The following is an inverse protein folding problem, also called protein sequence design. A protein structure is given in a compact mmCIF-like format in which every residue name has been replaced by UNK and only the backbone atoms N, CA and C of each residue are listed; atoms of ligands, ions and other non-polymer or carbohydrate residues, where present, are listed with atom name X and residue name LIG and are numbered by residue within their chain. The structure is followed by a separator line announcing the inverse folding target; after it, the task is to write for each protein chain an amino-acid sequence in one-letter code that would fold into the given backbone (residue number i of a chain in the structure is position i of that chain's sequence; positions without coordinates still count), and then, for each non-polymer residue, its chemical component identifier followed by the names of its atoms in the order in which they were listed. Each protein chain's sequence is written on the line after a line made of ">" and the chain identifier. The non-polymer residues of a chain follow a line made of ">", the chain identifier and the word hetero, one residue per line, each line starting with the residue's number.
data_IF_506348017308
#
_entry.id   IF_506348017308
#
_cell.length_a   1.000
_cell.length_b   1.000
_cell.length_c   1.000
_cell.angle_alpha   90.00
_cell.angle_beta   90.00
_cell.angle_gamma   90.00
#
_symmetry.space_group_name_H-M   'P 1'
#
loop_
_entity.id
_entity.type
_entity.pdbx_description
1 polymer ?
#
# COMPACT_ATOMS: atom_id res chain seq x y z
N UNK A 1 43.15 23.28 -14.58
CA UNK A 1 42.77 21.90 -15.15
C UNK A 1 42.69 21.02 -13.91
N UNK A 2 41.92 20.53 -13.68
CA UNK A 2 41.94 19.38 -12.40
C UNK A 2 42.48 17.85 -13.43
N UNK A 3 43.14 17.64 -13.15
CA UNK A 3 43.30 15.94 -14.03
C UNK A 3 42.54 15.00 -13.26
N UNK A 4 41.88 14.81 -13.90
CA UNK A 4 40.90 13.38 -14.03
C UNK A 4 41.74 12.18 -14.07
N UNK A 5 42.05 12.20 -12.78
CA UNK A 5 42.81 10.80 -12.80
C UNK A 5 42.31 9.73 -13.78
N UNK A 6 43.39 8.71 -14.54
CA UNK A 6 42.50 6.83 -15.11
C UNK A 6 41.69 5.77 -14.01
N UNK A 7 40.52 6.32 -13.92
CA UNK A 7 39.53 5.16 -13.21
C UNK A 7 39.95 3.97 -13.52
N UNK A 8 40.76 3.15 -12.24
CA UNK A 8 40.95 1.83 -12.26
C UNK A 8 39.60 1.43 -12.08
N UNK A 9 40.07 -0.33 -12.46
CA UNK A 9 38.96 -1.33 -12.36
C UNK A 9 38.19 -1.18 -11.13
N UNK A 10 39.42 -0.80 -9.85
CA UNK A 10 39.14 -0.98 -8.76
C UNK A 10 38.33 0.03 -8.06
N UNK A 11 38.16 1.00 -8.35
CA UNK A 11 37.74 2.47 -8.43
C UNK A 11 36.07 1.88 -8.55
N UNK A 12 35.73 1.51 -8.93
CA UNK A 12 34.45 1.06 -9.25
C UNK A 12 34.01 0.11 -7.71
N UNK A 13 34.50 -0.58 -7.38
CA UNK A 13 33.86 -1.64 -6.59
C UNK A 13 33.91 -0.57 -4.77
N UNK A 14 35.53 -0.12 -4.69
CA UNK A 14 35.03 1.43 -3.75
C UNK A 14 34.37 1.83 -3.54
N UNK A 15 33.81 2.25 -4.99
CA UNK A 15 32.53 3.17 -4.71
C UNK A 15 30.80 2.27 -4.41
N UNK A 16 31.29 1.57 -5.14
CA UNK A 16 29.94 0.58 -4.46
C UNK A 16 30.34 0.23 -3.21
N UNK A 17 31.07 0.19 -2.74
CA UNK A 17 31.37 -0.59 -1.23
C UNK A 17 30.92 0.64 0.07
N UNK A 18 31.34 1.70 -0.33
CA UNK A 18 31.33 3.14 0.02
C UNK A 18 29.52 3.13 0.28
N UNK A 19 28.77 3.06 -0.96
CA UNK A 19 27.28 3.08 -0.91
C UNK A 19 26.89 2.25 -0.22
N UNK A 20 27.49 1.01 0.16
CA UNK A 20 27.23 0.03 0.44
C UNK A 20 27.08 -0.05 1.91
N UNK A 21 28.26 0.80 2.62
CA UNK A 21 28.44 1.49 3.90
C UNK A 21 26.93 2.05 4.27
N UNK A 22 26.33 2.92 3.95
CA UNK A 22 25.40 3.60 3.52
C UNK A 22 24.05 2.88 4.08
N UNK A 23 24.02 1.66 3.90
CA UNK A 23 23.34 0.83 3.84
C UNK A 23 21.99 1.29 3.28
N UNK A 24 22.13 1.36 1.93
CA UNK A 24 20.74 2.62 1.56
C UNK A 24 19.12 1.14 1.91
N UNK A 25 18.33 2.32 2.02
CA UNK A 25 16.84 1.49 2.10
C UNK A 25 17.18 0.10 0.85
N UNK A 26 17.36 0.02 0.03
CA UNK A 26 17.09 -1.35 -1.17
C UNK A 26 18.28 -2.22 -0.51
N UNK A 27 19.11 -1.93 -0.41
CA UNK A 27 20.16 -3.05 0.39
C UNK A 27 19.70 -3.69 1.60
N UNK A 28 19.19 -2.68 2.34
CA UNK A 28 18.28 -3.06 3.66
C UNK A 28 17.13 -4.23 3.11
N UNK A 29 16.52 -3.87 2.59
CA UNK A 29 15.70 -4.66 1.87
C UNK A 29 15.84 -5.77 0.87
N UNK A 30 16.86 -6.16 0.07
CA UNK A 30 17.07 -7.27 -0.69
C UNK A 30 17.90 -7.80 0.67
N UNK A 31 18.42 -7.84 1.89
CA UNK A 31 18.89 -8.32 3.08
C UNK A 31 18.18 -8.80 3.91
N UNK A 32 17.28 -8.20 4.24
CA UNK A 32 16.46 -8.19 5.46
C UNK A 32 14.69 -9.12 5.21
N UNK A 33 14.57 -8.88 3.72
CA UNK A 33 12.99 -9.44 3.54
C UNK A 33 13.50 -10.93 2.83
N UNK A 34 12.51 -11.63 3.38
CA UNK A 34 12.64 -13.12 2.72
C UNK A 34 12.26 -13.37 1.00
N UNK A 35 12.55 -12.91 0.24
CA UNK A 35 12.10 -12.50 -1.25
C UNK A 35 11.98 -14.48 -1.65
N UNK A 36 12.78 -14.87 -1.30
CA UNK A 36 12.29 -16.42 -1.91
C UNK A 36 10.95 -16.91 -1.54
N UNK A 37 10.70 -16.23 0.02
CA UNK A 37 9.47 -16.95 0.45
C UNK A 37 7.88 -16.85 -0.41
N UNK A 38 8.80 -15.97 -1.58
CA UNK A 38 7.01 -15.13 -1.85
C UNK A 38 7.09 -15.95 -3.44
N UNK A 39 8.07 -16.77 -3.60
CA UNK A 39 8.06 -17.66 -5.09
C UNK A 39 7.24 -18.55 -5.21
N UNK A 40 6.39 -19.38 -4.27
CA UNK A 40 5.78 -20.29 -4.78
C UNK A 40 4.32 -19.19 -5.26
N UNK A 41 3.79 -18.33 -4.41
CA UNK A 41 2.49 -17.65 -4.52
C UNK A 41 3.07 -17.02 -6.15
N UNK A 42 3.89 -16.36 -6.18
CA UNK A 42 4.37 -15.79 -7.59
C UNK A 42 3.84 -16.29 -8.69
N UNK A 43 4.66 -17.85 -8.56
CA UNK A 43 4.67 -19.04 -9.40
C UNK A 43 2.72 -19.15 -10.56
N UNK A 44 1.94 -18.74 -9.30
CA UNK A 44 0.67 -19.14 -9.55
C UNK A 44 0.73 -18.15 -10.41
N UNK A 45 0.53 -16.89 -11.07
CA UNK A 45 0.30 -15.69 -11.66
C UNK A 45 1.38 -16.52 -13.09
N UNK A 46 2.00 -16.99 -13.01
CA UNK A 46 1.93 -18.18 -14.31
C UNK A 46 1.38 -19.75 -14.26
N UNK A 47 0.34 -19.87 -13.99
CA UNK A 47 -0.34 -20.54 -14.02
C UNK A 47 -0.55 -22.35 -15.47
N UNK A 48 -0.87 -20.93 -16.50
CA UNK A 48 -0.22 -21.47 -17.85
C UNK A 48 0.85 -22.42 -18.49
N UNK A 49 0.62 -23.62 -18.08
CA UNK A 49 2.37 -24.23 -18.30
C UNK A 49 2.47 -23.93 -19.82
N UNK A 50 3.89 -24.26 -20.26
CA UNK A 50 4.46 -23.96 -21.74
C UNK A 50 4.01 -24.85 -22.26
N UNK A 51 3.19 -25.06 -23.61
CA UNK A 51 2.69 -25.66 -24.66
C UNK A 51 4.02 -26.20 -25.04
N UNK A 52 5.35 -25.46 -25.06
CA UNK A 52 5.91 -25.98 -25.65
C UNK A 52 7.41 -25.10 -25.45
N UNK A 53 8.89 -25.82 -25.63
CA UNK A 53 10.42 -24.96 -25.20
C UNK A 53 10.88 -23.39 -26.28
N UNK A 54 9.56 -23.80 -26.95
CA UNK A 54 9.72 -22.43 -28.17
C UNK A 54 9.28 -21.08 -27.57
N UNK A 55 10.04 -20.33 -27.87
CA UNK A 55 9.86 -18.72 -27.67
C UNK A 55 10.49 -18.37 -26.38
N UNK A 56 10.42 -16.99 -26.23
CA UNK A 56 11.20 -16.04 -25.41
C UNK A 56 11.12 -16.78 -23.88
N UNK A 57 12.23 -16.90 -23.19
CA UNK A 57 12.41 -17.37 -21.90
C UNK A 57 11.28 -16.24 -21.02
N UNK A 58 10.50 -17.70 -20.11
CA UNK A 58 10.03 -16.62 -18.68
C UNK A 58 11.33 -15.83 -18.19
N UNK A 59 10.60 -14.73 -17.75
CA UNK A 59 11.40 -13.58 -16.39
C UNK A 59 11.03 -14.08 -15.53
N UNK A 60 11.89 -13.78 -14.61
CA UNK A 60 11.75 -14.72 -12.94
C UNK A 60 10.46 -14.00 -12.89
N UNK A 61 9.44 -14.37 -11.69
CA UNK A 61 8.48 -13.75 -11.36
C UNK A 61 9.49 -13.05 -9.67
N UNK A 62 10.25 -13.27 -9.38
CA UNK A 62 11.29 -12.16 -8.34
C UNK A 62 11.30 -10.91 -9.00
N UNK A 63 11.97 -11.15 -9.85
CA UNK A 63 12.12 -9.90 -10.42
C UNK A 63 11.26 -8.82 -10.59
N UNK A 64 10.00 -9.36 -11.18
CA UNK A 64 8.61 -8.60 -11.75
C UNK A 64 8.32 -8.07 -9.89
N UNK A 65 8.47 -9.04 -9.22
CA UNK A 65 7.95 -8.69 -7.79
C UNK A 65 8.80 -7.36 -7.45
N UNK A 66 9.93 -7.41 -7.06
CA UNK A 66 10.65 -6.36 -6.95
C UNK A 66 10.32 -4.99 -8.13
N UNK A 67 10.11 -5.47 -8.92
CA UNK A 67 9.78 -4.07 -9.87
C UNK A 67 8.32 -3.69 -9.52
N UNK A 68 7.88 -4.37 -8.99
CA UNK A 68 6.23 -3.89 -8.17
C UNK A 68 6.55 -3.14 -6.94
N UNK A 69 7.45 -3.95 -6.24
CA UNK A 69 7.78 -2.88 -4.80
C UNK A 69 8.25 -1.66 -4.87
N UNK A 70 9.27 -1.78 -6.36
CA UNK A 70 9.70 0.05 -6.63
C UNK A 70 9.04 0.32 -7.08
N UNK A 71 7.80 0.14 -7.81
CA UNK A 71 6.65 0.82 -7.98
C UNK A 71 5.77 1.82 -6.82
N UNK A 72 5.80 0.90 -6.34
CA UNK A 72 5.45 1.38 -4.28
C UNK A 72 6.39 2.18 -3.82
N UNK A 73 7.66 2.21 -3.17
CA UNK A 73 8.72 2.54 -3.04
C UNK A 73 9.14 4.09 -3.28
N UNK A 74 8.36 4.05 -4.65
CA UNK A 74 8.57 5.48 -5.67
C UNK A 74 7.83 6.09 -5.99
N UNK A 75 6.65 5.28 -5.90
CA UNK A 75 5.14 5.92 -6.78
C UNK A 75 5.15 6.18 -8.59
N UNK A 76 5.84 4.94 -8.80
CA UNK A 76 6.97 4.99 -10.30
C UNK A 76 5.33 4.64 -11.19
N UNK A 77 5.10 4.69 -12.64
CA UNK A 77 4.20 3.93 -13.59
C UNK A 77 4.97 2.77 -14.46
N UNK A 78 4.56 2.43 -14.86
CA UNK A 78 5.09 1.24 -15.33
C UNK A 78 5.81 0.98 -16.27
N UNK A 79 6.30 2.69 -17.59
CA UNK A 79 7.20 3.35 -17.98
C UNK A 79 8.11 3.66 -16.98
N UNK A 80 7.95 4.02 -16.13
CA UNK A 80 9.11 4.71 -15.36
C UNK A 80 9.80 3.99 -14.54
N UNK A 81 9.15 2.63 -14.13
CA UNK A 81 10.25 1.65 -13.72
C UNK A 81 10.74 0.95 -14.84
N UNK A 82 10.49 0.76 -15.55
CA UNK A 82 11.18 0.14 -16.78
C UNK A 82 12.44 1.33 -16.76
N UNK A 83 12.54 2.38 -16.99
CA UNK A 83 13.70 3.36 -17.34
C UNK A 83 14.65 3.54 -15.97
N UNK A 84 13.46 3.39 -14.87
CA UNK A 84 14.43 3.24 -13.55
C UNK A 84 15.19 2.63 -13.29
N UNK A 85 15.07 1.18 -13.67
CA UNK A 85 15.61 0.03 -13.60
C UNK A 85 16.90 0.12 -14.55
N UNK A 86 16.82 0.73 -15.60
CA UNK A 86 17.75 1.06 -16.93
C UNK A 86 19.04 1.78 -16.32
N UNK A 87 18.16 2.96 -15.87
CA UNK A 87 19.42 4.58 -15.60
C UNK A 87 19.73 3.99 -14.33
N UNK A 88 19.31 3.29 -13.03
CA UNK A 88 19.89 3.45 -11.52
C UNK A 88 20.53 2.11 -11.15
N UNK A 89 22.15 1.82 -11.21
CA UNK A 89 22.55 0.57 -10.72
C UNK A 89 21.55 0.16 -9.74
N UNK A 90 21.18 1.11 -8.75
CA UNK A 90 20.85 0.61 -7.23
C UNK A 90 19.33 -0.25 -7.64
N UNK A 91 18.66 0.23 -8.87
CA UNK A 91 17.63 -0.45 -8.88
C UNK A 91 17.76 -1.84 -9.47
N UNK A 92 18.59 -1.82 -10.57
CA UNK A 92 18.82 -2.97 -11.03
C UNK A 92 19.70 -3.75 -9.93
N UNK A 93 20.60 -3.63 -9.06
CA UNK A 93 20.98 -4.53 -8.41
C UNK A 93 20.37 -5.13 -7.42
N UNK A 94 19.02 -4.25 -7.39
CA UNK A 94 18.30 -4.86 -5.96
C UNK A 94 16.77 -5.40 -6.69
N UNK A 95 16.55 -5.91 -7.83
CA UNK A 95 16.15 -6.32 -8.42
C UNK A 95 16.20 -7.89 -9.04
N UNK A 96 18.07 -7.23 -8.51
CA UNK A 96 18.60 -8.83 -8.68
C UNK A 96 19.03 -9.29 -10.52
N UNK A 97 19.13 -8.11 -11.35
CA UNK A 97 19.33 -8.18 -12.67
C UNK A 97 20.91 -7.86 -12.35
N UNK A 98 22.00 -7.89 -13.96
CA UNK A 98 23.24 -8.59 -13.97
C UNK A 98 23.13 -7.73 -15.08
N UNK A 99 24.46 -6.90 -15.49
CA UNK A 99 24.20 -6.00 -16.20
C UNK A 99 24.35 -6.71 -17.98
N UNK A 100 24.43 -7.91 -18.25
CA UNK A 100 24.08 -8.80 -19.44
C UNK A 100 22.49 -8.95 -19.46
N UNK A 101 21.71 -8.71 -18.27
CA UNK A 101 20.40 -8.97 -18.75
C UNK A 101 19.45 -8.17 -19.54
N UNK A 102 18.81 -8.81 -19.85
CA UNK A 102 17.25 -7.67 -20.71
C UNK A 102 16.14 -7.70 -19.57
N UNK A 103 16.07 -6.08 -19.19
CA UNK A 103 15.32 -5.85 -18.38
C UNK A 103 14.18 -5.74 -18.48
N UNK A 104 12.98 -6.30 -18.27
CA UNK A 104 11.52 -6.12 -18.42
C UNK A 104 10.91 -4.67 -18.67
N UNK A 105 10.68 -5.16 -19.84
CA UNK A 105 9.58 -3.77 -20.28
C UNK A 105 8.23 -3.58 -19.71
N UNK A 106 7.62 -2.58 -19.59
CA UNK A 106 6.52 -1.75 -19.09
C UNK A 106 5.68 -2.46 -19.19
N UNK A 107 4.93 -3.10 -20.01
CA UNK A 107 4.28 -4.38 -20.54
C UNK A 107 4.17 -5.09 -20.09
N UNK A 108 5.42 -5.59 -19.73
CA UNK A 108 4.93 -7.36 -19.13
C UNK A 108 5.54 -6.78 -17.49
N UNK A 109 5.81 -6.01 -16.93
CA UNK A 109 5.43 -5.43 -15.68
C UNK A 109 3.75 -5.12 -15.12
N UNK A 110 3.25 -4.34 -16.09
CA UNK A 110 2.00 -4.67 -16.50
C UNK A 110 1.12 -5.70 -16.03
N UNK A 111 1.56 -6.52 -17.29
CA UNK A 111 0.69 -8.10 -17.31
C UNK A 111 0.69 -8.81 -16.23
N UNK A 112 2.27 -9.16 -15.55
CA UNK A 112 2.84 -9.60 -14.89
C UNK A 112 1.38 -9.10 -13.37
N UNK A 113 1.58 -7.89 -13.02
CA UNK A 113 0.50 -7.45 -11.84
C UNK A 113 -0.74 -8.05 -12.04
N UNK A 114 -1.47 -7.78 -13.57
CA UNK A 114 -2.62 -8.11 -13.87
C UNK A 114 -2.88 -9.53 -13.79
N UNK A 115 -2.19 -10.34 -14.05
CA UNK A 115 -2.23 -12.07 -14.13
C UNK A 115 -2.11 -12.36 -12.18
N UNK A 116 -1.16 -11.30 -11.35
CA UNK A 116 -1.70 -11.60 -9.65
C UNK A 116 -2.55 -11.33 -9.31
N UNK A 117 -3.26 -10.45 -9.75
CA UNK A 117 -4.54 -9.61 -9.32
C UNK A 117 -5.77 -10.90 -9.75
N UNK A 118 -5.77 -11.03 -11.25
CA UNK A 118 -7.03 -11.89 -11.69
C UNK A 118 -6.71 -13.22 -10.53
N UNK A 119 -5.56 -14.08 -10.36
CA UNK A 119 -5.09 -15.04 -9.88
C UNK A 119 -5.49 -14.91 -7.76
N UNK A 120 -6.01 -13.59 -7.39
CA UNK A 120 -6.09 -13.20 -6.08
C UNK A 120 -5.08 -13.66 -5.44
N UNK A 121 -3.55 -13.22 -5.78
CA UNK A 121 -2.07 -13.72 -5.39
C UNK A 121 -1.86 -12.28 -4.58
N UNK A 122 -1.98 -11.26 -5.04
CA UNK A 122 -1.62 -9.83 -4.17
C UNK A 122 -1.86 -10.28 -2.98
N UNK A 123 -3.05 -10.42 -2.23
CA UNK A 123 -3.71 -10.78 -1.56
C UNK A 123 -3.13 -11.64 -0.05
N UNK A 124 -2.54 -12.82 -1.27
CA UNK A 124 -2.08 -14.05 -0.64
C UNK A 124 -0.87 -13.03 0.07
N UNK A 125 0.19 -12.44 -1.11
CA UNK A 125 1.48 -11.82 -0.81
C UNK A 125 1.62 -11.26 0.72
N UNK A 126 0.38 -10.15 0.60
CA UNK A 126 0.03 -10.05 2.19
C UNK A 126 -0.18 -10.28 2.96
N UNK A 127 -1.02 -11.68 3.50
CA UNK A 127 -0.90 -12.59 4.42
C UNK A 127 -0.04 -13.66 4.90
N UNK A 128 1.00 -13.86 3.40
CA UNK A 128 2.01 -14.39 4.25
C UNK A 128 2.66 -14.09 4.88
N UNK A 129 3.17 -12.87 4.25
CA UNK A 129 4.16 -11.65 5.27
C UNK A 129 3.55 -11.42 6.24
N UNK A 130 2.12 -11.23 6.50
CA UNK A 130 1.15 -11.60 8.16
C UNK A 130 1.88 -12.09 8.77
N UNK A 131 1.87 -13.86 8.48
CA UNK A 131 2.51 -15.13 9.22
C UNK A 131 3.92 -14.91 8.92
N UNK A 132 4.99 -14.30 8.25
CA UNK A 132 6.12 -13.97 8.42
C UNK A 132 6.56 -13.16 9.29
N UNK A 133 5.98 -11.92 10.29
CA UNK A 133 5.69 -10.80 11.25
C UNK A 133 5.84 -11.79 12.31
N UNK A 134 4.82 -13.28 12.02
CA UNK A 134 4.23 -13.88 13.53
C UNK A 134 5.50 -14.31 13.25
N UNK A 135 5.66 -15.20 12.70
CA UNK A 135 7.33 -15.79 13.19
C UNK A 135 8.34 -15.47 13.71
N UNK A 136 8.38 -14.30 13.53
CA UNK A 136 9.58 -13.51 13.74
C UNK A 136 9.22 -12.66 15.02
N UNK A 137 8.16 -13.11 15.94
CA UNK A 137 7.69 -12.72 17.21
C UNK A 137 6.93 -10.98 16.94
N UNK A 138 6.77 -10.82 15.88
CA UNK A 138 6.30 -9.29 15.93
C UNK A 138 4.38 -9.61 15.27
N UNK A 139 3.82 -9.91 16.73
CA UNK A 139 2.56 -10.37 16.44
C UNK A 139 1.54 -8.97 16.70
N UNK A 140 0.18 -8.92 16.45
CA UNK A 140 -0.29 -7.89 16.35
C UNK A 140 -0.67 -7.66 18.15
N UNK A 141 -0.16 -6.23 19.14
CA UNK A 141 0.05 -6.12 20.11
C UNK A 141 -0.65 -4.85 20.88
N UNK A 142 -0.89 -4.38 21.82
CA UNK A 142 -0.79 -2.62 21.89
C UNK A 142 -2.56 -2.39 21.44
N UNK A 143 -3.37 -3.33 21.00
CA UNK A 143 -4.71 -3.07 20.35
C UNK A 143 -3.94 -2.79 18.85
N UNK A 144 -5.78 -2.01 18.41
CA UNK A 144 -5.63 -1.36 17.32
C UNK A 144 -5.89 -0.08 16.49
N UNK A 145 -5.51 0.74 16.13
CA UNK A 145 -5.75 1.71 15.63
C UNK A 145 -6.20 1.84 13.94
N UNK A 146 -7.41 2.58 14.13
CA UNK A 146 -8.27 2.50 12.80
C UNK A 146 -8.37 3.83 11.86
N UNK A 147 -8.10 4.39 11.07
CA UNK A 147 -8.12 5.29 9.75
C UNK A 147 -8.21 5.53 8.51
N UNK A 148 -8.71 6.52 8.02
CA UNK A 148 -8.62 6.35 6.40
C UNK A 148 -8.01 7.49 5.72
N UNK A 149 -7.51 7.39 4.87
CA UNK A 149 -6.37 8.42 3.90
C UNK A 149 -7.09 8.19 2.76
N UNK A 150 -7.13 9.88 1.98
CA UNK A 150 -7.99 9.48 0.71
C UNK A 150 -6.80 9.15 -0.89
N UNK A 151 -7.55 8.25 -1.36
CA UNK A 151 -6.43 7.88 -2.62
C UNK A 151 -7.21 8.65 -4.10
N UNK A 152 -6.26 9.74 -4.21
CA UNK A 152 -6.39 10.68 -5.37
C UNK A 152 -6.41 9.84 -6.07
N UNK A 153 -6.90 10.17 -7.58
CA UNK A 153 -7.05 9.57 -9.12
C UNK A 153 -6.77 10.64 -9.94
N UNK A 154 -6.73 10.55 -11.45
CA UNK A 154 -7.13 11.80 -12.14
C UNK A 154 -8.45 12.39 -12.71
N UNK A 155 -8.89 13.50 -12.20
CA UNK A 155 -10.08 14.24 -12.42
C UNK A 155 -10.90 13.23 -13.83
N UNK A 156 -11.66 12.77 -14.45
CA UNK A 156 -12.15 13.30 -15.25
C UNK A 156 -13.07 13.47 -15.60
N UNK A 157 -13.23 14.12 -17.35
CA UNK A 157 -13.76 15.29 -17.93
C UNK A 157 -15.73 14.11 -17.73
N UNK A 158 -16.32 14.58 -17.40
CA UNK A 158 -17.35 13.53 -17.68
C UNK A 158 -18.37 14.75 -17.99
N UNK A 159 -19.64 15.02 -18.55
CA UNK A 159 -20.97 15.78 -18.40
C UNK A 159 -21.62 15.20 -17.23
N UNK A 160 -22.77 16.13 -17.06
CA UNK A 160 -23.80 15.82 -15.50
C UNK A 160 -24.53 14.91 -15.61
N UNK A 161 -24.96 14.31 -16.81
CA UNK A 161 -25.69 13.43 -17.30
C UNK A 161 -25.03 11.99 -17.39
N UNK A 162 -23.81 12.07 -17.59
CA UNK A 162 -22.82 10.67 -17.55
C UNK A 162 -22.21 10.73 -15.92
N UNK A 163 -21.89 11.74 -15.18
CA UNK A 163 -22.21 11.56 -13.72
C UNK A 163 -23.19 11.03 -12.82
N UNK A 164 -24.24 11.79 -13.32
CA UNK A 164 -25.70 11.10 -13.17
C UNK A 164 -26.04 9.19 -13.17
N UNK A 165 -25.49 9.17 -14.34
CA UNK A 165 -25.69 7.39 -14.22
C UNK A 165 -24.77 6.95 -13.19
N UNK A 166 -23.55 6.75 -13.72
CA UNK A 166 -22.56 6.91 -12.89
C UNK A 166 -22.60 6.60 -11.53
N UNK A 167 -23.29 7.04 -10.85
CA UNK A 167 -23.85 8.10 -9.52
C UNK A 167 -24.93 6.76 -9.28
N UNK A 168 -25.50 6.60 -9.90
CA UNK A 168 -26.73 5.02 -10.48
C UNK A 168 -26.04 4.10 -10.46
N UNK A 169 -24.91 3.82 -10.56
CA UNK A 169 -24.38 2.33 -10.87
C UNK A 169 -24.62 1.85 -12.65
N UNK A 170 -25.10 2.93 -12.99
CA UNK A 170 -25.28 2.62 -14.64
C UNK A 170 -24.36 3.17 -15.81
N UNK A 171 -24.38 2.12 -16.27
CA UNK A 171 -23.42 3.01 -17.96
C UNK A 171 -24.14 3.97 -18.70
N UNK A 172 -23.26 4.82 -19.00
CA UNK A 172 -23.35 6.53 -19.80
C UNK A 172 -24.00 5.70 -20.59
N UNK A 173 -24.78 6.27 -21.60
CA UNK A 173 -25.67 6.20 -23.03
C UNK A 173 -24.28 6.23 -23.80
N UNK A 174 -24.23 5.22 -24.87
CA UNK A 174 -23.51 5.56 -26.03
C UNK A 174 -21.33 4.92 -25.57
N UNK A 175 -21.47 4.73 -24.27
CA UNK A 175 -20.29 4.42 -23.97
C UNK A 175 -20.20 2.62 -23.81
N UNK A 176 -21.03 1.89 -24.34
CA UNK A 176 -20.91 0.11 -24.86
C UNK A 176 -20.59 0.15 -26.09
N UNK A 177 -20.97 1.02 -27.10
CA UNK A 177 -20.37 0.90 -28.49
C UNK A 177 -19.11 1.23 -29.08
N UNK A 178 -18.19 2.01 -27.61
CA UNK A 178 -16.61 3.12 -27.59
C UNK A 178 -16.33 1.95 -26.64
N UNK A 179 -15.36 1.28 -27.46
CA UNK A 179 -14.77 0.31 -26.19
C UNK A 179 -13.47 0.77 -25.71
N UNK A 180 -12.95 1.58 -26.29
CA UNK A 180 -11.69 2.76 -26.25
C UNK A 180 -12.01 3.87 -24.84
N UNK A 181 -13.37 4.33 -25.09
CA UNK A 181 -13.44 5.11 -24.14
C UNK A 181 -14.12 4.32 -22.66
N UNK A 182 -14.49 3.61 -22.53
CA UNK A 182 -15.01 2.87 -21.59
C UNK A 182 -13.67 2.10 -20.70
N UNK A 183 -12.83 1.75 -21.52
CA UNK A 183 -11.64 1.01 -20.69
C UNK A 183 -10.56 2.47 -20.60
N UNK A 184 -10.56 3.90 -20.54
CA UNK A 184 -9.91 4.73 -20.40
C UNK A 184 -11.05 5.64 -18.89
N UNK A 185 -12.07 5.23 -19.14
CA UNK A 185 -13.03 6.03 -17.53
C UNK A 185 -13.10 4.86 -16.62
N UNK A 186 -13.08 5.36 -15.15
CA UNK A 186 -13.19 4.66 -13.95
C UNK A 186 -14.69 4.75 -13.92
N UNK A 187 -15.59 4.08 -13.48
CA UNK A 187 -16.98 3.76 -13.47
C UNK A 187 -16.94 3.75 -11.49
N UNK A 188 -15.79 3.60 -11.05
CA UNK A 188 -15.52 3.25 -9.27
C UNK A 188 -15.48 4.25 -8.69
N UNK A 189 -14.51 5.49 -9.05
CA UNK A 189 -13.96 6.31 -8.31
C UNK A 189 -15.19 7.68 -7.95
N UNK A 190 -15.32 7.99 -6.97
CA UNK A 190 -15.98 8.79 -6.84
C UNK A 190 -15.89 10.16 -6.30
N UNK A 191 -16.56 11.42 -5.90
CA UNK A 191 -16.49 12.37 -5.45
C UNK A 191 -17.03 12.59 -4.08
N UNK A 192 -16.20 13.05 -3.28
CA UNK A 192 -16.14 12.91 -1.64
C UNK A 192 -15.94 14.59 -1.13
N UNK A 193 -16.42 15.48 -0.38
CA UNK A 193 -16.02 16.92 0.43
C UNK A 193 -15.37 16.60 1.72
N UNK A 194 -14.28 16.84 1.66
CA UNK A 194 -13.70 16.53 3.14
C UNK A 194 -13.21 18.72 3.66
N UNK A 195 -13.22 19.23 4.78
CA UNK A 195 -12.69 20.18 5.19
C UNK A 195 -12.98 21.31 3.51
N UNK A 196 -14.06 21.30 2.96
CA UNK A 196 -14.30 22.56 2.39
C UNK A 196 -13.88 21.73 0.30
N UNK A 197 -13.16 21.08 0.44
CA UNK A 197 -12.48 20.34 -0.49
C UNK A 197 -13.09 19.28 -0.92
N UNK A 198 -13.34 19.49 -2.37
CA UNK A 198 -13.59 17.92 -3.38
C UNK A 198 -12.62 17.15 -3.57
N UNK A 199 -12.56 15.91 -3.19
CA UNK A 199 -11.58 14.70 -3.56
C UNK A 199 -12.34 14.08 -4.59
N UNK A 200 -11.65 13.29 -5.51
CA UNK A 200 -12.04 12.66 -6.28
C UNK A 200 -11.30 11.44 -6.25
N UNK A 201 -12.09 9.87 -6.38
CA UNK A 201 -10.96 8.70 -6.20
C UNK A 201 -11.55 7.97 -5.31
N UNK A 202 -10.45 7.46 -4.46
CA UNK A 202 -11.20 6.24 -3.70
C UNK A 202 -10.59 6.32 -1.93
N UNK A 203 -11.05 5.44 -1.06
CA UNK A 203 -10.19 5.64 0.46
C UNK A 203 -9.28 4.45 0.47
N UNK A 204 -8.27 4.65 1.33
CA UNK A 204 -7.52 3.20 1.63
C UNK A 204 -7.83 3.32 3.37
N UNK A 205 -8.81 2.36 3.83
CA UNK A 205 -8.84 2.30 5.38
C UNK A 205 -7.98 1.38 5.90
N UNK A 206 -6.88 1.47 6.78
CA UNK A 206 -6.19 0.67 7.22
C UNK A 206 -6.65 0.59 8.87
N UNK A 207 -6.20 -0.98 9.41
CA UNK A 207 -6.27 -1.50 10.91
C UNK A 207 -4.79 -1.60 11.06
N UNK A 208 -3.97 -0.56 12.29
CA UNK A 208 -2.63 -1.27 12.48
C UNK A 208 -2.76 -1.56 13.82
N UNK A 209 -1.61 -2.30 14.22
CA UNK A 209 -1.42 -2.57 15.81
C UNK A 209 -0.35 -1.16 16.31
N UNK A 210 -0.97 -1.14 17.53
CA UNK A 210 -0.66 0.03 17.91
C UNK A 210 1.14 -0.31 18.81
N UNK A 211 1.30 -1.19 19.16
CA UNK A 211 2.52 -1.48 19.44
C UNK A 211 3.92 -1.44 17.84
N UNK A 212 3.67 -1.99 17.33
CA UNK A 212 4.93 -2.18 16.33
C UNK A 212 4.26 -1.45 14.99
N UNK A 213 2.87 -1.20 14.89
CA UNK A 213 2.52 -0.15 13.72
C UNK A 213 3.02 -0.51 12.25
N UNK A 214 2.41 -1.57 12.26
CA UNK A 214 2.26 -2.65 11.20
C UNK A 214 0.30 -2.15 10.71
N UNK A 215 0.75 -2.31 9.15
CA UNK A 215 -0.46 -2.56 8.63
C UNK A 215 -0.88 -3.81 9.06
N UNK A 216 -2.28 -4.56 9.26
CA UNK A 216 -2.67 -5.71 9.80
C UNK A 216 -4.11 -5.95 8.61
N UNK A 217 -4.73 -5.12 8.39
CA UNK A 217 -5.86 -5.29 7.89
C UNK A 217 -6.38 -3.79 6.84
N UNK A 218 -6.92 -4.38 5.74
CA UNK A 218 -7.08 -2.82 5.10
C UNK A 218 -8.23 -3.21 4.10
N UNK A 219 -8.76 -2.01 3.57
CA UNK A 219 -10.22 -2.13 2.55
C UNK A 219 -9.90 -0.83 1.95
N UNK A 220 -10.12 -0.97 0.43
CA UNK A 220 -10.32 0.24 -0.34
C UNK A 220 -11.39 0.37 -0.96
N UNK A 221 -12.04 1.59 -1.11
CA UNK A 221 -13.78 1.90 -1.00
C UNK A 221 -13.69 3.10 -2.03
N UNK A 222 -14.80 3.52 -2.92
CA UNK A 222 -14.76 4.52 -3.77
C UNK A 222 -14.75 5.71 -2.75
N UNK A 223 -14.36 6.98 -2.82
CA UNK A 223 -14.30 7.98 -1.61
C UNK A 223 -15.40 8.30 -0.89
N UNK A 224 -16.83 8.08 -1.50
CA UNK A 224 -17.94 8.73 -1.11
C UNK A 224 -18.50 7.43 -0.18
N UNK A 225 -17.61 6.05 -0.05
CA UNK A 225 -18.69 5.43 1.33
C UNK A 225 -17.90 6.22 2.42
N UNK A 226 -18.33 5.94 3.43
CA UNK A 226 -18.70 6.83 5.32
C UNK A 226 -17.32 5.55 5.68
N UNK A 227 -16.22 6.64 6.16
CA UNK A 227 -15.27 5.55 6.95
C UNK A 227 -15.61 4.46 8.18
N UNK A 228 -16.56 4.95 9.09
CA UNK A 228 -17.24 3.92 9.65
C UNK A 228 -17.72 3.07 9.18
N UNK A 229 -18.86 2.62 8.32
CA UNK A 229 -18.89 1.45 7.27
C UNK A 229 -17.57 0.63 7.54
N UNK A 230 -16.54 0.64 7.35
CA UNK A 230 -15.50 -0.25 6.66
C UNK A 230 -15.02 -0.79 8.53
N UNK A 231 -15.47 -0.32 9.96
CA UNK A 231 -15.34 -0.82 10.65
C UNK A 231 -15.28 -2.35 11.28
N UNK A 232 -16.17 -2.67 10.44
CA UNK A 232 -16.54 -4.59 10.67
C UNK A 232 -15.45 -5.54 10.31
N UNK A 233 -14.95 -4.94 8.74
CA UNK A 233 -14.02 -5.24 8.02
C UNK A 233 -12.08 -5.36 8.37
N UNK A 234 -12.45 -3.94 9.28
CA UNK A 234 -10.85 -3.21 9.71
C UNK A 234 -10.79 -4.42 11.39
N UNK A 235 -11.62 -4.31 11.82
CA UNK A 235 -10.86 -5.11 13.07
C UNK A 235 -10.39 -6.39 12.85
N UNK A 236 -8.98 -6.32 13.88
CA UNK A 236 -8.26 -7.81 13.45
C UNK A 236 -8.64 -8.75 14.64
N UNK A 237 -9.24 -9.69 15.06
CA UNK A 237 -9.61 -10.33 15.95
C UNK A 237 -8.12 -11.23 16.63
N UNK A 238 -7.58 -11.00 15.73
CA UNK A 238 -5.56 -12.24 16.55
C UNK A 238 -5.06 -11.00 17.18
N UNK A 239 -5.57 -9.60 17.16
CA UNK A 239 -4.40 -8.83 18.27
C UNK A 239 -4.88 -9.05 19.53
N UNK A 240 -3.51 -9.37 20.10
CA UNK A 240 -3.08 -9.58 21.37
C UNK A 240 -4.21 -8.89 22.68
N UNK A 241 -4.59 -7.74 22.12
CA UNK A 241 -5.08 -6.43 23.13
C UNK A 241 -6.48 -6.34 22.47
N UNK A 242 -7.50 -6.31 23.55
CA UNK A 242 -8.71 -5.60 22.67
C UNK A 242 -9.19 -4.12 22.50
N UNK A 243 -8.03 -3.48 22.65
CA UNK A 243 -8.39 -2.16 22.44
C UNK A 243 -8.30 -1.37 21.39
N UNK A 244 -9.84 -0.40 20.60
CA UNK A 244 -9.85 -0.09 19.32
C UNK A 244 -9.59 1.41 19.55
N UNK A 245 -8.60 1.88 18.60
CA UNK A 245 -8.69 3.69 18.60
C UNK A 245 -9.13 4.17 17.31
N UNK A 246 -9.50 4.61 16.98
CA UNK A 246 -10.24 5.82 16.26
C UNK A 246 -11.14 6.93 16.17
N UNK A 247 -11.15 7.68 15.13
CA UNK A 247 -11.39 9.50 15.23
C UNK A 247 -13.31 9.26 15.68
N UNK A 248 -13.97 9.98 16.15
CA UNK A 248 -14.97 10.70 16.11
C UNK A 248 -15.81 10.37 15.09
N UNK A 249 -15.31 10.14 13.46
CA UNK A 249 -16.66 9.58 12.74
C UNK A 249 -16.89 8.04 13.02
N UNK A 250 -16.11 7.25 13.26
CA UNK A 250 -16.46 6.22 13.99
C UNK A 250 -17.46 6.25 15.23
N UNK A 251 -17.66 7.57 15.24
CA UNK A 251 -18.37 7.04 17.17
C UNK A 251 -20.13 7.13 16.79
N UNK A 252 -21.30 6.39 17.62
CA UNK A 252 -21.79 5.92 17.23
C UNK A 252 -22.29 4.67 18.07
N UNK A 253 -23.49 4.56 18.26
CA UNK A 253 -24.56 3.10 19.50
C UNK A 253 -24.24 2.30 18.94
N UNK A 254 -24.55 1.48 17.07
CA UNK A 254 -24.13 0.66 17.01
C UNK A 254 -23.05 -0.05 16.44
N UNK A 255 -21.96 1.22 16.84
CA UNK A 255 -20.16 0.54 16.24
C UNK A 255 -20.02 0.38 17.72
N UNK A 256 -20.33 1.24 19.11
CA UNK A 256 -20.30 0.22 20.34
C UNK A 256 -20.74 -1.11 20.64
N UNK A 257 -21.92 -1.17 20.56
CA UNK A 257 -22.90 -2.46 20.13
C UNK A 257 -21.67 -3.41 19.66
N UNK A 258 -21.54 -3.24 18.13
CA UNK A 258 -20.41 -4.18 17.31
C UNK A 258 -19.04 -4.40 18.31
N UNK A 259 -18.48 -2.95 18.69
CA UNK A 259 -17.00 -3.56 19.56
C UNK A 259 -17.27 -4.21 20.67
N UNK A 260 -18.35 -4.40 21.31
CA UNK A 260 -18.60 -4.53 22.63
C UNK A 260 -18.83 -6.42 22.20
N UNK A 261 -19.59 -6.60 21.44
CA UNK A 261 -20.48 -8.25 20.79
C UNK A 261 -18.96 -8.77 20.44
N UNK A 262 -18.39 -8.06 19.87
CA UNK A 262 -16.88 -8.60 19.50
C UNK A 262 -15.76 -8.56 20.54
N UNK A 263 -16.11 -8.31 21.76
CA UNK A 263 -14.82 -8.42 22.97
C UNK A 263 -14.01 -7.25 22.86
N UNK A 264 -14.46 -5.98 21.84
CA UNK A 264 -13.80 -4.87 21.73
C UNK A 264 -13.60 -3.85 23.04
N UNK A 265 -12.76 -3.04 23.59
CA UNK A 265 -12.54 -1.92 24.22
C UNK A 265 -12.63 -0.88 23.62
N UNK A 266 -13.47 -0.26 23.53
CA UNK A 266 -13.56 1.32 22.45
C UNK A 266 -13.09 2.12 23.12
N UNK A 267 -12.08 2.57 22.57
CA UNK A 267 -11.40 4.17 22.36
C UNK A 267 -11.15 4.77 21.70
N UNK A 268 -11.97 5.26 20.98
CA UNK A 268 -12.97 5.96 19.98
C UNK A 268 -12.88 7.31 20.68
N UNK A 269 -12.86 8.46 20.00
CA UNK A 269 -12.94 9.93 20.32
C UNK A 269 -14.38 9.81 20.74
N UNK A 270 -14.58 10.79 21.68
CA UNK A 270 -16.09 11.12 22.11
C UNK A 270 -16.40 12.34 20.97
N UNK A 271 -17.47 12.33 20.74
CA UNK A 271 -18.13 13.46 19.69
C UNK A 271 -18.81 14.41 21.05
N UNK A 272 -18.57 15.92 20.89
CA UNK A 272 -19.31 16.69 21.48
C UNK A 272 -21.09 17.20 20.17
N UNK A 273 -21.96 17.67 20.57
CA UNK A 273 -22.76 18.41 19.57
C UNK A 273 -22.81 19.93 19.94
N UNK A 274 -23.54 20.77 19.29
CA UNK A 274 -23.94 21.32 19.13
C UNK A 274 -24.41 22.55 20.59
N UNK A 275 -24.95 21.00 21.26
CA UNK A 275 -25.86 21.40 22.37
C UNK A 275 -25.35 20.82 23.64
N UNK A 276 -24.57 20.02 23.68
CA UNK A 276 -24.03 19.11 24.48
C UNK A 276 -22.42 19.11 24.01
N UNK A 277 -21.69 20.06 24.59
CA UNK A 277 -20.06 20.62 24.06
C UNK A 277 -19.63 19.06 25.11
N UNK A 278 -18.49 18.57 25.22
CA UNK A 278 -17.33 17.68 25.86
C UNK A 278 -17.15 18.52 27.22
N UNK A 279 -16.92 17.60 28.02
CA UNK A 279 -16.66 17.75 29.22
C UNK A 279 -15.29 17.98 28.98
N UNK A 280 -14.72 18.94 30.09
CA UNK A 280 -13.15 19.05 30.19
C UNK A 280 -12.80 17.16 29.94
N UNK A 281 -12.97 16.52 31.33
CA UNK A 281 -12.52 15.05 31.34
C UNK A 281 -12.23 14.56 30.53
N UNK A 282 -13.31 14.74 29.34
CA UNK A 282 -13.65 13.94 27.82
C UNK A 282 -12.79 14.69 27.24
N UNK A 283 -11.84 15.95 26.87
CA UNK A 283 -11.45 16.49 25.93
C UNK A 283 -10.03 16.06 26.11
N UNK A 284 -10.14 15.98 27.82
CA UNK A 284 -8.33 15.00 28.54
C UNK A 284 -8.22 13.53 27.88
N UNK A 285 -9.00 12.63 27.73
CA UNK A 285 -9.78 11.83 27.56
C UNK A 285 -9.11 11.62 26.13
N UNK A 286 -9.58 12.54 25.26
CA UNK A 286 -9.54 12.55 23.91
C UNK A 286 -8.19 12.65 23.32
N UNK A 287 -7.31 13.94 24.11
CA UNK A 287 -6.27 14.37 24.03
C UNK A 287 -4.92 13.28 24.44
N UNK A 288 -5.13 12.10 25.56
CA UNK A 288 -4.45 10.78 25.47
C UNK A 288 -4.75 9.87 24.47
N UNK A 289 -6.05 9.86 23.59
CA UNK A 289 -6.59 8.98 22.49
C UNK A 289 -5.62 9.53 21.18
N UNK A 290 -5.21 10.86 21.35
CA UNK A 290 -4.85 11.49 20.12
C UNK A 290 -3.42 10.92 19.90
N UNK A 291 -3.01 11.37 20.86
CA UNK A 291 -1.31 10.47 20.86
C UNK A 291 -1.14 9.06 20.72
N UNK A 292 -1.80 8.19 21.18
CA UNK A 292 -1.81 6.84 20.62
C UNK A 292 -1.96 7.01 18.75
N UNK A 293 -3.35 7.60 18.91
CA UNK A 293 -3.83 7.71 16.76
C UNK A 293 -2.85 8.17 16.24
N UNK A 294 -1.56 9.03 16.58
CA UNK A 294 -0.76 9.58 15.67
C UNK A 294 -0.13 8.69 15.39
N UNK A 295 0.42 6.91 15.85
CA UNK A 295 0.75 6.18 14.72
C UNK A 295 0.36 6.09 13.49
N UNK A 296 -1.13 6.22 13.71
CA UNK A 296 -1.34 6.25 11.74
C UNK A 296 -1.16 6.95 11.07
N UNK A 297 -0.94 8.11 11.58
CA UNK A 297 -0.55 9.57 10.94
C UNK A 297 0.52 9.23 10.14
N UNK A 298 1.40 8.46 11.08
CA UNK A 298 2.99 8.56 10.72
C UNK A 298 3.19 7.43 9.45
N UNK A 299 2.27 6.54 9.25
CA UNK A 299 1.70 5.54 7.91
C UNK A 299 1.50 6.04 7.05
N UNK A 300 0.80 7.08 7.15
CA UNK A 300 0.04 7.97 5.78
C UNK A 300 1.30 8.66 5.48
N UNK A 301 1.88 9.91 6.32
CA UNK A 301 2.78 10.17 6.39
C UNK A 301 4.15 9.90 5.49
N UNK A 302 4.49 8.54 5.73
CA UNK A 302 5.67 7.77 5.29
C UNK A 302 5.30 7.49 3.78
N UNK A 303 3.68 7.21 3.32
CA UNK A 303 3.29 7.02 2.40
C UNK A 303 3.25 8.02 1.33
N UNK A 304 3.13 9.56 2.18
CA UNK A 304 3.16 10.67 1.41
C UNK A 304 4.16 11.14 1.34
N UNK A 305 5.31 11.10 1.90
CA UNK A 305 6.92 11.93 1.64
C UNK A 305 7.60 10.86 1.38
N UNK A 306 7.97 9.68 1.78
CA UNK A 306 9.11 9.07 1.55
C UNK A 306 8.60 7.77 0.47
N UNK A 307 7.22 7.45 -0.03
CA UNK A 307 6.80 6.22 -0.84
C UNK A 307 6.36 7.18 -2.25
N UNK A 308 6.48 8.68 -2.30
CA UNK A 308 6.51 9.27 -3.52
C UNK A 308 5.13 9.89 -3.51
N UNK A 309 3.94 9.57 -2.69
CA UNK A 309 2.60 9.97 -2.95
C UNK A 309 1.48 9.01 -2.80
N UNK A 310 0.47 9.30 -2.84
CA UNK A 310 -1.01 8.39 -2.82
C UNK A 310 -1.84 8.93 -4.23
N UNK A 311 -1.13 9.32 -5.14
CA UNK A 311 -1.84 9.28 -6.34
C UNK A 311 -1.67 7.92 -6.97
N UNK A 312 -2.94 7.40 -7.13
CA UNK A 312 -3.09 6.11 -8.24
C UNK A 312 -3.29 6.37 -9.57
N UNK A 313 -2.67 5.89 -10.62
CA UNK A 313 -3.61 5.96 -12.44
C UNK A 313 -4.01 4.75 -12.83
N UNK A 314 -4.65 3.92 -11.86
CA UNK A 314 -4.83 2.94 -12.34
C UNK A 314 -6.67 2.97 -12.02
N UNK A 315 -7.46 2.27 -12.99
CA UNK A 315 -8.77 2.47 -13.36
C UNK A 315 -9.47 1.27 -12.80
N UNK A 316 -10.42 1.54 -12.33
CA UNK A 316 -11.90 0.68 -11.37
C UNK A 316 -10.99 0.31 -10.06
N UNK A 317 -12.12 -0.41 -9.32
CA UNK A 317 -11.98 -0.70 -7.85
C UNK A 317 -11.20 -1.56 -7.46
N UNK A 318 -10.72 -3.07 -8.29
CA UNK A 318 -10.51 -3.49 -8.08
C UNK A 318 -8.67 -3.83 -8.84
N UNK A 319 -8.24 -2.67 -9.25
CA UNK A 319 -7.14 -2.95 -9.87
C UNK A 319 -6.61 -1.55 -8.75
N UNK A 320 -7.43 -0.72 -7.93
CA UNK A 320 -7.22 -0.21 -6.83
C UNK A 320 -6.85 -0.34 -5.78
N UNK A 321 -7.45 -1.93 -5.38
CA UNK A 321 -7.35 -2.84 -4.30
C UNK A 321 -6.05 -3.10 -4.67
N UNK A 322 -5.56 -3.57 -5.94
CA UNK A 322 -4.04 -4.53 -5.92
C UNK A 322 -3.10 -3.58 -5.78
N UNK A 323 -2.96 -2.30 -6.06
CA UNK A 323 -2.68 -1.48 -6.02
C UNK A 323 -2.01 -1.18 -4.72
N UNK A 324 -3.00 -1.16 -3.68
CA UNK A 324 -3.03 -0.76 -2.35
C UNK A 324 -2.68 -1.75 -1.69
N UNK A 325 -2.98 -2.84 -2.22
CA UNK A 325 -2.39 -3.80 -1.45
C UNK A 325 -0.66 -4.23 -1.12
N UNK A 326 -0.32 -3.80 -2.32
CA UNK A 326 0.98 -4.17 -2.46
C UNK A 326 1.65 -2.90 -2.16
N UNK A 327 1.45 -1.73 -2.20
CA UNK A 327 1.87 -0.17 -0.89
C UNK A 327 1.90 -0.68 0.22
N UNK A 328 0.05 -1.11 0.78
CA UNK A 328 0.05 -1.33 2.28
C UNK A 328 1.52 -2.77 2.87
N UNK A 329 1.75 -3.71 1.62
CA UNK A 329 2.91 -4.89 1.86
C UNK A 329 4.15 -3.84 2.24
N UNK A 330 4.54 -3.33 0.95
CA UNK A 330 5.75 -2.48 0.69
C UNK A 330 5.93 -1.15 1.76
N UNK A 331 4.69 -0.82 2.94
CA UNK A 331 5.13 -0.10 3.82
C UNK A 331 5.44 -1.15 4.56
N UNK A 332 5.17 -2.27 4.95
CA UNK A 332 5.07 -3.62 6.16
C UNK A 332 6.70 -3.35 5.77
N UNK A 333 7.14 -3.67 4.33
CA UNK A 333 8.53 -4.06 4.50
C UNK A 333 9.46 -2.69 4.86
N UNK A 334 8.95 -2.20 4.86
CA UNK A 334 9.61 -0.42 5.29
C UNK A 334 9.57 -0.05 7.25
N UNK A 335 8.36 -0.95 7.31
CA UNK A 335 8.46 -0.81 8.98
C UNK A 335 8.98 -1.97 9.85
N UNK A 336 8.89 -2.92 9.16
CA UNK A 336 9.97 -4.14 9.25
C UNK A 336 11.71 -4.07 9.52
N UNK A 337 12.09 -2.90 8.62
CA UNK A 337 13.33 -2.68 8.91
C UNK A 337 13.34 -2.17 9.43
N UNK A 338 12.88 -0.72 9.89
CA UNK A 338 12.58 -0.03 11.09
C UNK A 338 13.10 -0.68 12.74
N UNK A 339 12.08 -2.08 12.52
CA UNK A 339 12.06 -2.14 13.98
C UNK A 339 12.97 -3.31 13.80
N UNK A 340 14.00 -4.00 12.85
CA UNK A 340 15.10 -4.90 13.42
C UNK A 340 16.02 -3.93 13.12
N UNK A 341 16.11 -2.82 12.75
CA UNK A 341 17.55 -1.63 13.23
C UNK A 341 17.27 -1.56 14.68
N UNK A 342 16.32 -1.10 14.88
CA UNK A 342 15.99 -0.88 16.23
C UNK A 342 16.57 -1.90 17.94
N UNK A 343 16.07 -2.95 17.18
CA UNK A 343 16.48 -4.49 18.10
C UNK A 343 17.96 -4.22 17.83
N UNK A 344 18.73 -4.17 16.82
CA UNK A 344 20.33 -4.17 17.04
C UNK A 344 21.08 -3.41 17.59
N UNK A 345 20.27 -1.93 17.88
CA UNK A 345 20.35 -0.91 18.52
C UNK A 345 20.30 -1.22 20.14
N UNK A 346 19.70 -1.86 20.62
CA UNK A 346 18.86 -1.96 21.58
C UNK A 346 19.70 -2.97 22.52
N UNK A 347 20.50 -4.03 21.52
CA UNK A 347 21.10 -5.21 21.97
C UNK A 347 22.93 -4.88 21.84
#
# INVERSE_FOLDING_TARGET
>A
MLSMGQRGFWDEQERVAKLQEKKPVLTRLTESIPWESFRPLLDKGYSQERKSNAGRKRIDPLILFKMLVLQQLFNLSDEEVEFQVNDRRSFEEFVGLGVMNDIPDATTVAFFRERLRKAGVIEELFEMFEGYLRDQGLEARGGQIIDATLVPVPKQRNTREENKDIKADRLPDGWEENSNRLQQKDLDARWVKKNGINHYGYKNSICIDAEHGFIRRFVVTPANIHDSQMLPMLLDPENQDNYVWADSAYSGQCFADLLSLGGFESRIHEKGSRNHPLSEAAKERNSVRSAIRACVEHVFGCMTTSMGGKLTRKIGLERNEAWWTLKNLTFNFLRYLQRSTNALTLA
#
